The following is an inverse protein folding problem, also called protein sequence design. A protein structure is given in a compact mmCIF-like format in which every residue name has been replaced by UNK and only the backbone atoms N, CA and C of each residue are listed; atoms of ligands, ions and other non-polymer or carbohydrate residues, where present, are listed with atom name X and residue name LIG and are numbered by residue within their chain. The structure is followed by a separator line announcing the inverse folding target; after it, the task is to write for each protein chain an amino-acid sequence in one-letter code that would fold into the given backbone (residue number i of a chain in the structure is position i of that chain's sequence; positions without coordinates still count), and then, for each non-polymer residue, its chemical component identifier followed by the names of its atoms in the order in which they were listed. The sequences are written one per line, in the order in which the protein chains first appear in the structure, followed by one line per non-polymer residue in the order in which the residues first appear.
data_IF_122911426309
#
_entry.id   IF_122911426309
#
_cell.length_a   1.000
_cell.length_b   1.000
_cell.length_c   1.000
_cell.angle_alpha   90.00
_cell.angle_beta   90.00
_cell.angle_gamma   90.00
#
_symmetry.space_group_name_H-M   'P 1'
#
loop_
_entity.id
_entity.type
_entity.pdbx_description
1 polymer ?
#
# COMPACT_ATOMS: atom_id res chain seq x y z
N UNK A 1 17.44 35.70 -69.18
CA UNK A 1 17.59 34.57 -67.96
C UNK A 1 18.52 35.18 -67.23
N UNK A 2 18.14 34.78 -65.77
CA UNK A 2 19.21 35.15 -64.88
C UNK A 2 19.27 36.63 -64.01
N UNK A 3 17.88 36.89 -63.10
CA UNK A 3 18.27 37.59 -61.82
C UNK A 3 17.97 36.84 -61.02
N UNK A 4 19.82 36.98 -60.06
CA UNK A 4 19.82 36.24 -58.77
C UNK A 4 19.06 36.41 -57.50
N UNK A 5 18.14 36.17 -57.10
CA UNK A 5 17.93 36.37 -55.56
C UNK A 5 18.46 36.46 -54.56
N UNK A 6 18.38 37.79 -53.78
CA UNK A 6 19.39 37.78 -52.22
C UNK A 6 18.38 37.35 -51.27
N UNK A 7 18.82 37.24 -49.90
CA UNK A 7 17.65 37.75 -48.75
C UNK A 7 17.73 36.28 -48.11
N UNK A 8 18.57 35.72 -47.81
CA UNK A 8 18.73 35.25 -46.53
C UNK A 8 18.17 36.26 -45.13
N UNK A 9 17.60 35.41 -43.71
CA UNK A 9 17.01 35.79 -42.85
C UNK A 9 15.88 36.28 -42.29
N UNK A 10 15.56 35.04 -41.83
CA UNK A 10 14.26 34.89 -41.06
C UNK A 10 14.28 34.15 -39.65
N UNK A 11 15.50 33.64 -39.10
CA UNK A 11 15.59 33.83 -37.61
C UNK A 11 14.66 33.31 -36.89
N UNK A 12 15.26 32.03 -36.35
CA UNK A 12 14.72 30.97 -35.37
C UNK A 12 13.77 31.75 -34.08
N UNK A 13 12.89 32.51 -34.12
CA UNK A 13 12.34 32.40 -32.64
C UNK A 13 11.15 32.00 -32.42
N UNK A 14 10.91 30.89 -31.76
CA UNK A 14 10.21 30.27 -31.10
C UNK A 14 10.36 29.11 -30.10
N UNK A 15 11.69 29.46 -29.95
CA UNK A 15 12.17 28.56 -28.55
C UNK A 15 12.57 29.09 -27.15
N UNK A 16 12.11 30.06 -26.58
CA UNK A 16 12.72 30.42 -24.93
C UNK A 16 11.41 31.06 -24.51
N UNK A 17 10.37 30.48 -24.70
CA UNK A 17 8.78 30.66 -23.54
C UNK A 17 8.63 29.26 -22.67
N UNK A 18 9.62 28.46 -22.44
CA UNK A 18 9.45 27.12 -21.64
C UNK A 18 10.39 27.10 -20.29
N UNK A 19 11.27 27.91 -20.29
CA UNK A 19 11.99 28.27 -19.28
C UNK A 19 11.65 29.10 -17.97
N UNK A 20 10.77 30.57 -18.22
CA UNK A 20 9.93 30.67 -16.83
C UNK A 20 9.30 30.19 -16.08
N UNK A 21 8.55 29.28 -16.44
CA UNK A 21 7.76 28.75 -15.08
C UNK A 21 7.87 27.43 -14.23
N UNK A 22 9.15 27.03 -14.08
CA UNK A 22 10.30 26.21 -13.30
C UNK A 22 10.55 27.13 -12.02
N UNK A 23 11.24 28.03 -12.14
CA UNK A 23 11.11 29.27 -11.16
C UNK A 23 10.22 29.63 -10.15
N UNK A 24 9.23 30.51 -10.85
CA UNK A 24 8.26 30.61 -9.67
C UNK A 24 7.38 29.20 -9.28
N UNK A 25 7.29 27.87 -10.05
CA UNK A 25 6.72 26.85 -9.01
C UNK A 25 7.58 26.42 -7.93
N UNK A 26 8.84 26.73 -7.72
CA UNK A 26 9.63 26.30 -6.68
C UNK A 26 9.69 27.32 -5.72
N UNK A 27 9.50 28.77 -6.21
CA UNK A 27 9.44 29.68 -4.43
C UNK A 27 7.79 29.41 -4.24
N UNK A 28 6.69 29.01 -4.98
CA UNK A 28 5.11 28.82 -4.45
C UNK A 28 5.36 27.80 -3.41
N UNK A 29 5.56 26.43 -3.46
CA UNK A 29 6.36 25.38 -2.70
C UNK A 29 6.77 25.81 -1.41
N UNK A 30 7.88 26.81 -1.91
CA UNK A 30 8.85 27.13 -0.11
C UNK A 30 7.82 27.61 0.59
N UNK A 31 7.11 28.38 -0.05
CA UNK A 31 6.23 29.44 0.89
C UNK A 31 5.13 28.30 1.26
N UNK A 32 4.45 27.61 0.56
CA UNK A 32 3.25 26.40 0.72
C UNK A 32 4.16 25.12 2.19
N UNK A 33 5.13 25.23 2.53
CA UNK A 33 6.17 24.02 3.04
C UNK A 33 5.09 23.98 4.29
N UNK A 34 5.27 25.09 4.99
CA UNK A 34 4.82 24.91 6.41
C UNK A 34 3.45 24.51 6.70
N UNK A 35 2.59 25.18 5.76
CA UNK A 35 1.11 24.85 5.25
C UNK A 35 0.98 23.82 5.28
N UNK A 36 1.24 23.21 4.06
CA UNK A 36 1.17 21.73 3.71
C UNK A 36 1.64 20.60 5.17
N UNK A 37 2.42 20.92 6.01
CA UNK A 37 3.02 20.23 6.65
C UNK A 37 2.11 20.05 8.23
N UNK A 38 1.46 21.72 8.01
CA UNK A 38 0.51 22.04 9.37
C UNK A 38 -0.99 20.99 8.75
N UNK A 39 -1.20 21.07 8.01
CA UNK A 39 -2.42 20.31 7.38
C UNK A 39 -2.34 19.02 7.45
N UNK A 40 -0.69 18.26 7.24
CA UNK A 40 -1.13 17.01 7.24
C UNK A 40 -0.90 16.70 8.83
N UNK A 41 -0.11 16.92 9.64
CA UNK A 41 -0.09 17.39 11.09
C UNK A 41 -1.50 17.36 11.70
N UNK A 42 -1.96 18.27 11.30
CA UNK A 42 -3.80 18.13 11.55
C UNK A 42 -4.59 17.07 11.10
N UNK A 43 -4.33 16.69 9.95
CA UNK A 43 -4.89 15.48 9.81
C UNK A 43 -4.75 14.14 10.62
N UNK A 44 -3.21 13.93 10.70
CA UNK A 44 -3.35 12.72 11.34
C UNK A 44 -3.56 12.86 13.04
N UNK A 45 -3.55 14.11 13.34
CA UNK A 45 -4.65 14.91 15.09
C UNK A 45 -6.42 14.14 14.81
N UNK A 46 -6.95 14.17 13.88
CA UNK A 46 -8.25 14.38 13.42
C UNK A 46 -9.16 15.34 13.06
N UNK A 47 -7.91 16.56 13.49
CA UNK A 47 -8.82 17.74 12.69
C UNK A 47 -8.22 18.20 11.00
N UNK A 48 -8.50 17.03 10.28
CA UNK A 48 -8.96 17.85 9.14
C UNK A 48 -9.48 18.59 8.46
N UNK A 49 -9.24 19.42 7.74
CA UNK A 49 -9.76 20.46 7.42
C UNK A 49 -10.04 20.50 5.61
N UNK A 50 -11.48 20.74 5.54
CA UNK A 50 -11.45 20.36 3.76
C UNK A 50 -11.16 21.68 3.07
N UNK A 51 -11.96 23.08 3.69
CA UNK A 51 -11.34 23.51 2.98
C UNK A 51 -9.81 24.26 3.00
N UNK A 52 -8.72 24.53 4.06
CA UNK A 52 -7.53 24.34 4.31
C UNK A 52 -7.20 23.28 2.71
N UNK A 53 -7.19 21.98 3.02
CA UNK A 53 -6.86 20.75 2.04
C UNK A 53 -7.34 21.60 0.91
N UNK A 54 -8.20 21.78 0.14
CA UNK A 54 -8.58 22.13 -1.11
C UNK A 54 -8.02 23.16 -1.72
N UNK A 55 -7.38 24.34 -0.78
CA UNK A 55 -5.97 25.30 -1.11
C UNK A 55 -4.95 24.80 -1.18
N UNK A 56 -4.59 23.40 -0.96
CA UNK A 56 -3.57 22.58 -1.28
C UNK A 56 -3.66 21.52 -2.57
N UNK A 57 -4.21 21.49 -2.88
CA UNK A 57 -5.02 20.62 -3.77
C UNK A 57 -3.56 20.45 -5.29
N UNK A 58 -2.92 21.61 -5.75
CA UNK A 58 -1.96 21.36 -6.37
C UNK A 58 -0.48 21.10 -6.08
N UNK A 59 -0.47 21.43 -4.82
CA UNK A 59 0.55 21.10 -4.04
C UNK A 59 1.53 19.66 -4.08
N UNK A 60 2.44 18.97 -4.39
CA UNK A 60 2.92 17.87 -4.68
C UNK A 60 2.76 16.88 -3.61
N UNK A 61 2.53 17.24 -2.22
CA UNK A 61 2.38 16.17 -1.14
C UNK A 61 0.95 16.35 -1.02
N UNK A 62 0.22 16.60 -1.54
CA UNK A 62 -1.23 16.77 -1.68
C UNK A 62 -1.74 15.09 -1.16
N UNK A 63 -1.42 14.51 -1.80
CA UNK A 63 -1.62 13.14 -1.62
C UNK A 63 -1.15 12.28 -0.30
N UNK A 64 -0.43 12.82 0.05
CA UNK A 64 0.21 12.21 1.48
C UNK A 64 -0.76 12.88 2.48
N UNK A 65 -1.43 14.27 2.71
CA UNK A 65 -2.27 14.94 3.45
C UNK A 65 -3.89 14.40 3.06
N UNK A 66 -4.18 13.82 2.08
CA UNK A 66 -5.31 12.66 2.08
C UNK A 66 -5.37 11.81 2.29
N UNK A 67 -4.43 11.20 2.40
CA UNK A 67 -3.39 9.68 2.86
C UNK A 67 -4.19 10.00 4.45
N UNK A 68 -3.32 11.06 5.48
CA UNK A 68 -3.13 11.36 6.71
C UNK A 68 -4.61 10.84 6.84
N UNK A 69 -5.79 12.05 6.73
CA UNK A 69 -7.07 11.64 6.67
C UNK A 69 -7.80 10.37 6.88
N UNK A 70 -7.20 9.99 5.34
CA UNK A 70 -8.06 8.56 5.58
C UNK A 70 -7.54 7.33 6.35
N UNK A 71 -6.29 7.34 6.99
CA UNK A 71 -5.41 6.32 7.89
C UNK A 71 -5.73 6.81 9.20
N UNK A 72 -6.05 7.89 9.72
CA UNK A 72 -6.88 8.20 10.64
C UNK A 72 -8.43 7.80 10.50
N UNK A 73 -9.03 7.56 10.01
CA UNK A 73 -10.66 6.96 9.69
C UNK A 73 -10.33 5.90 9.44
N UNK A 74 -9.30 5.10 8.92
CA UNK A 74 -9.32 3.82 8.09
C UNK A 74 -10.56 2.65 8.24
N UNK A 75 -11.08 2.72 9.55
CA UNK A 75 -11.93 1.41 9.84
C UNK A 75 -13.28 1.96 9.10
N UNK A 76 -13.75 3.40 8.76
CA UNK A 76 -14.30 3.84 8.14
C UNK A 76 -14.47 4.26 7.19
N UNK A 77 -13.32 3.92 5.81
CA UNK A 77 -13.44 4.41 4.98
C UNK A 77 -14.30 3.40 4.01
N UNK A 78 -15.05 3.88 3.11
CA UNK A 78 -15.36 3.10 1.84
C UNK A 78 -14.69 2.57 0.96
N UNK A 79 -15.49 1.49 0.26
CA UNK A 79 -14.38 0.98 -0.79
C UNK A 79 -14.55 1.89 -1.78
N UNK A 80 -15.31 2.92 -2.12
CA UNK A 80 -15.44 3.30 -2.92
C UNK A 80 -14.40 4.84 -2.78
N UNK A 81 -14.28 5.28 -1.72
CA UNK A 81 -13.38 6.34 -1.17
C UNK A 81 -11.68 5.47 -1.46
N UNK A 82 -11.85 4.36 -1.12
CA UNK A 82 -10.33 3.80 -1.06
C UNK A 82 -9.89 3.50 -3.08
N UNK A 83 -10.88 3.32 -3.40
CA UNK A 83 -10.85 3.02 -4.98
C UNK A 83 -10.17 4.38 -5.80
N UNK A 84 -11.10 5.58 -5.43
CA UNK A 84 -11.00 6.92 -5.91
C UNK A 84 -9.45 7.20 -5.74
N UNK A 85 -8.49 7.05 -4.04
CA UNK A 85 -7.67 7.07 -3.78
C UNK A 85 -6.88 6.42 -4.65
N UNK A 86 -6.55 5.30 -4.71
CA UNK A 86 -5.91 4.55 -5.36
C UNK A 86 -5.94 4.71 -6.66
N UNK A 87 -6.56 5.14 -7.32
CA UNK A 87 -6.92 5.28 -9.02
C UNK A 87 -6.22 6.74 -9.46
N UNK A 88 -6.29 7.41 -8.30
CA UNK A 88 -5.51 8.95 -8.32
C UNK A 88 -4.23 8.98 -8.04
N UNK A 89 -3.90 7.87 -7.72
CA UNK A 89 -2.37 8.07 -7.08
C UNK A 89 -1.23 6.48 -7.50
N UNK A 90 -1.74 6.11 -8.38
CA UNK A 90 -1.38 4.69 -9.27
C UNK A 90 -0.12 5.03 -9.52
N UNK A 91 0.60 4.11 -9.02
CA UNK A 91 1.89 4.26 -9.37
C UNK A 91 2.98 4.97 -8.50
N UNK A 92 2.57 5.60 -7.17
CA UNK A 92 3.07 6.21 -6.76
C UNK A 92 3.13 5.88 -5.17
N UNK A 93 3.92 6.10 -4.22
CA UNK A 93 4.88 5.23 -2.53
C UNK A 93 3.25 5.99 -1.80
N UNK A 94 2.51 6.63 -2.31
CA UNK A 94 1.38 7.21 -0.75
C UNK A 94 0.58 6.11 -1.18
N UNK A 95 -0.05 5.31 -2.45
CA UNK A 95 -0.84 4.61 -2.73
C UNK A 95 -0.52 3.52 -1.89
N UNK A 96 0.65 2.75 -2.48
CA UNK A 96 1.52 1.60 -1.31
C UNK A 96 0.66 1.71 0.19
N UNK A 97 1.14 2.35 0.71
CA UNK A 97 1.05 3.22 2.09
C UNK A 97 -0.46 2.85 2.30
N UNK A 98 -0.64 3.76 1.46
CA UNK A 98 -2.42 3.57 2.06
C UNK A 98 -2.87 1.80 1.71
N UNK A 99 -2.79 1.02 0.83
CA UNK A 99 -3.26 0.17 0.74
C UNK A 99 -2.59 -1.21 1.82
N UNK A 100 -1.81 -0.73 2.44
CA UNK A 100 -0.99 -1.68 2.98
C UNK A 100 -2.06 -1.25 4.73
N UNK A 101 -2.33 -0.29 4.93
CA UNK A 101 -3.51 -0.01 5.96
C UNK A 101 -4.99 -0.04 6.08
N UNK A 102 -5.00 0.13 4.91
CA UNK A 102 -6.96 -0.06 4.50
C UNK A 102 -6.90 -1.40 3.99
N UNK A 103 -6.35 -2.35 3.87
CA UNK A 103 -6.57 -4.03 3.45
C UNK A 103 -6.64 -4.75 5.33
N UNK A 104 -5.66 -4.54 5.81
CA UNK A 104 -6.02 -5.02 7.25
C UNK A 104 -7.36 -4.41 7.88
N UNK A 105 -8.04 -3.01 7.77
CA UNK A 105 -9.13 -2.78 8.00
C UNK A 105 -10.35 -3.83 7.19
N UNK A 106 -10.49 -3.60 6.24
CA UNK A 106 -11.15 -4.38 5.00
C UNK A 106 -11.27 -6.04 5.16
N UNK A 107 -9.81 -6.31 5.95
CA UNK A 107 -10.05 -7.90 6.32
C UNK A 107 -10.80 -8.15 7.89
N UNK A 108 -10.46 -6.99 8.57
CA UNK A 108 -11.15 -6.95 9.99
C UNK A 108 -12.67 -7.05 9.83
N UNK A 109 -13.11 -6.73 8.43
CA UNK A 109 -14.50 -6.67 8.14
C UNK A 109 -15.16 -7.66 7.25
N UNK A 110 -14.19 -8.47 7.08
CA UNK A 110 -14.24 -9.79 6.50
C UNK A 110 -14.84 -9.18 4.79
N UNK A 111 -14.39 -8.80 4.41
CA UNK A 111 -15.00 -8.13 3.02
C UNK A 111 -13.90 -8.49 2.26
N UNK A 112 -14.18 -10.16 1.86
CA UNK A 112 -13.05 -10.85 1.34
C UNK A 112 -12.65 -10.12 0.07
N UNK A 113 -14.38 -10.26 -1.28
CA UNK A 113 -14.19 -9.60 -2.61
C UNK A 113 -13.38 -8.44 -2.33
N UNK A 114 -13.43 -7.58 -1.81
CA UNK A 114 -12.67 -6.41 -1.84
C UNK A 114 -11.34 -6.77 -1.64
N UNK A 115 -10.96 -7.45 -0.49
CA UNK A 115 -9.43 -7.77 -0.23
C UNK A 115 -8.75 -8.76 -1.22
N UNK A 116 -9.30 -9.28 -1.81
CA UNK A 116 -9.03 -10.32 -3.04
C UNK A 116 -9.03 -8.84 -4.31
N UNK A 117 -9.94 -8.38 -4.98
CA UNK A 117 -9.87 -7.17 -5.79
C UNK A 117 -8.77 -6.21 -5.79
N UNK A 118 -8.16 -6.18 -4.26
CA UNK A 118 -7.32 -5.17 -4.18
C UNK A 118 -6.18 -5.43 -3.81
N UNK A 119 -5.77 -6.85 -3.34
CA UNK A 119 -4.50 -7.38 -3.04
C UNK A 119 -3.62 -7.03 -4.02
N UNK A 120 -2.38 -6.69 -3.41
CA UNK A 120 -1.18 -6.83 -4.25
C UNK A 120 0.35 -7.48 -3.28
N UNK A 121 0.97 -8.23 -4.00
CA UNK A 121 2.39 -8.50 -3.38
C UNK A 121 2.67 -7.93 -2.35
N UNK A 122 3.10 -8.42 -1.16
CA UNK A 122 3.56 -7.53 0.24
C UNK A 122 4.35 -8.54 0.87
N UNK A 123 5.69 -8.14 1.87
CA UNK A 123 6.07 -8.41 2.63
C UNK A 123 5.57 -8.25 4.05
N UNK A 124 4.36 -8.08 4.37
CA UNK A 124 3.24 -7.86 5.09
C UNK A 124 3.08 -9.16 5.78
N UNK A 125 3.49 -9.54 6.05
CA UNK A 125 3.30 -11.20 6.94
C UNK A 125 1.60 -11.35 7.15
N UNK A 126 1.16 -10.39 8.15
CA UNK A 126 -0.32 -10.33 8.47
C UNK A 126 -1.23 -10.29 7.51
N UNK A 127 -0.91 -9.15 6.26
CA UNK A 127 -1.62 -9.31 5.20
C UNK A 127 -1.56 -10.24 4.24
N UNK A 128 -0.22 -10.83 3.87
CA UNK A 128 -0.81 -12.21 3.50
C UNK A 128 -1.73 -13.40 3.70
N UNK A 129 -1.59 -13.41 5.28
CA UNK A 129 -2.06 -14.36 5.92
C UNK A 129 -4.10 -14.07 5.30
N UNK A 130 -3.78 -12.25 5.91
CA UNK A 130 -6.11 -11.91 5.62
C UNK A 130 -5.62 -12.38 4.22
N UNK A 131 -4.91 -12.68 3.14
CA UNK A 131 -5.46 -12.88 1.68
C UNK A 131 -5.60 -14.46 1.48
N UNK A 132 -5.40 -14.95 2.79
CA UNK A 132 -5.45 -16.64 2.42
C UNK A 132 -6.54 -16.64 3.00
N UNK A 133 -6.74 -16.54 4.17
CA UNK A 133 -8.04 -16.35 4.92
C UNK A 133 -9.53 -16.36 3.62
N UNK A 134 -9.31 -14.59 2.68
CA UNK A 134 -9.58 -14.27 2.10
C UNK A 134 -9.72 -15.41 1.02
N UNK A 135 -9.24 -15.91 0.60
CA UNK A 135 -9.06 -17.09 -0.81
C UNK A 135 -10.03 -18.51 0.08
N UNK A 136 -9.31 -18.85 1.22
CA UNK A 136 -10.26 -20.01 2.13
C UNK A 136 -11.33 -19.62 1.99
N UNK A 137 -12.45 -18.42 2.47
CA UNK A 137 -13.66 -17.92 2.52
C UNK A 137 -14.26 -18.03 1.45
N UNK A 138 -13.79 -17.79 0.33
CA UNK A 138 -14.26 -17.53 -1.30
C UNK A 138 -14.02 -19.16 -1.97
N UNK A 139 -13.67 -20.36 -1.21
CA UNK A 139 -13.48 -21.52 -1.88
C UNK A 139 -12.91 -21.91 -2.86
N UNK A 140 -11.45 -20.79 -2.23
CA UNK A 140 -10.31 -20.91 -3.20
C UNK A 140 -8.88 -21.36 -2.34
N UNK A 141 -9.06 -22.73 -1.96
CA UNK A 141 -8.41 -22.85 -1.07
C UNK A 141 -7.65 -23.73 -1.67
N UNK A 142 -6.84 -23.92 -3.13
CA UNK A 142 -6.27 -24.56 -3.90
C UNK A 142 -5.16 -25.16 -3.30
N UNK A 143 -4.09 -26.24 -4.35
CA UNK A 143 -2.67 -26.36 -4.39
C UNK A 143 -1.84 -24.98 -4.00
N UNK A 144 -1.95 -23.73 -4.67
CA UNK A 144 -1.29 -22.63 -4.87
C UNK A 144 -1.34 -22.19 -3.25
N UNK A 145 -2.68 -22.51 -2.79
CA UNK A 145 -3.08 -21.83 -1.43
C UNK A 145 -2.14 -22.47 -0.50
N UNK A 146 -2.03 -23.72 -0.49
CA UNK A 146 -1.83 -24.85 0.58
C UNK A 146 0.25 -24.49 0.62
N UNK A 147 0.59 -24.37 -1.02
CA UNK A 147 1.96 -23.50 -1.08
C UNK A 147 1.98 -22.23 -0.42
N UNK A 148 1.39 -21.47 -0.56
CA UNK A 148 1.34 -20.07 0.15
C UNK A 148 1.53 -20.21 1.38
N UNK A 149 0.57 -20.76 2.48
CA UNK A 149 0.61 -21.02 3.30
C UNK A 149 1.52 -21.94 4.19
N UNK A 150 2.54 -22.79 3.25
CA UNK A 150 3.50 -23.65 3.54
C UNK A 150 4.68 -22.71 4.00
N UNK A 151 4.73 -21.84 2.80
CA UNK A 151 5.60 -20.64 2.95
C UNK A 151 5.36 -20.07 4.07
N UNK A 152 4.64 -19.52 4.58
CA UNK A 152 4.22 -18.66 5.72
C UNK A 152 4.93 -19.66 7.03
N UNK A 153 4.57 -20.46 6.87
CA UNK A 153 4.80 -22.12 8.43
C UNK A 153 5.99 -21.08 8.56
N UNK A 154 6.79 -21.64 7.22
CA UNK A 154 8.45 -22.00 7.20
C UNK A 154 8.92 -20.65 7.66
N UNK A 155 8.16 -19.29 7.62
CA UNK A 155 9.79 -18.00 7.22
C UNK A 155 10.16 -17.61 8.23
N UNK A 156 10.04 -18.19 9.24
CA UNK A 156 10.82 -17.48 10.56
C UNK A 156 10.26 -18.92 11.90
N UNK A 157 11.50 -18.94 12.99
CA UNK A 157 10.80 -19.65 14.48
C UNK A 157 9.83 -19.00 15.44
N UNK A 158 9.74 -17.18 15.02
CA UNK A 158 8.90 -16.70 15.61
C UNK A 158 7.55 -16.89 15.81
N UNK A 159 6.63 -16.52 17.09
CA UNK A 159 5.51 -15.95 16.55
C UNK A 159 5.34 -15.38 15.59
N UNK A 160 3.65 -15.73 14.59
CA UNK A 160 3.77 -15.19 13.53
C UNK A 160 2.16 -14.43 14.10
N UNK A 161 1.72 -13.19 13.13
CA UNK A 161 0.37 -12.65 13.26
C UNK A 161 -0.51 -13.64 13.58
N UNK A 162 -1.34 -13.29 14.52
CA UNK A 162 -2.97 -14.14 15.20
C UNK A 162 -3.76 -14.50 13.59
N UNK A 163 -3.66 -13.41 12.61
CA UNK A 163 -4.30 -13.25 11.39
C UNK A 163 -3.85 -14.29 10.71
N UNK A 164 -2.68 -15.10 10.84
CA UNK A 164 -2.41 -16.89 10.31
C UNK A 164 -2.79 -17.73 10.94
N UNK A 165 -3.86 -17.76 12.03
CA UNK A 165 -3.97 -18.94 12.83
C UNK A 165 -4.86 -19.71 12.32
N UNK A 166 -6.43 -19.19 11.32
CA UNK A 166 -7.72 -19.56 11.18
C UNK A 166 -6.83 -19.99 9.61
N UNK A 167 -5.83 -19.55 9.03
CA UNK A 167 -4.80 -20.12 8.17
C UNK A 167 -4.32 -21.63 8.33
N UNK A 168 -3.77 -21.63 9.07
CA UNK A 168 -2.88 -22.86 9.57
C UNK A 168 -4.24 -24.29 10.16
N UNK A 169 -5.09 -23.33 10.46
CA UNK A 169 -6.38 -24.60 11.28
C UNK A 169 -7.12 -25.27 10.01
N UNK A 170 -7.28 -24.40 8.99
CA UNK A 170 -7.71 -24.89 7.51
C UNK A 170 -6.89 -25.52 6.81
N UNK A 171 -5.19 -25.33 6.96
CA UNK A 171 -3.84 -25.92 6.50
C UNK A 171 -3.97 -27.54 7.23
N UNK A 172 -3.67 -27.51 8.39
CA UNK A 172 -3.84 -28.45 8.92
C UNK A 172 -4.99 -29.46 8.64
N UNK A 173 -6.57 -29.03 8.83
CA UNK A 173 -7.32 -29.74 8.45
C UNK A 173 -7.20 -30.54 7.20
N UNK A 174 -6.43 -29.91 6.15
CA UNK A 174 -6.31 -30.73 4.69
C UNK A 174 -4.95 -31.33 4.70
N UNK A 175 -4.27 -31.59 5.64
CA UNK A 175 -3.22 -32.88 5.78
C UNK A 175 -2.57 -31.97 5.30
N UNK A 176 -2.22 -30.58 5.18
CA UNK A 176 -0.86 -29.18 4.76
C UNK A 176 0.48 -29.20 5.70
N UNK A 177 -0.03 -29.72 6.84
CA UNK A 177 0.92 -29.65 7.75
C UNK A 177 1.79 -31.08 8.17
N UNK A 178 2.44 -31.54 7.51
CA UNK A 178 3.15 -32.85 7.69
C UNK A 178 3.82 -32.85 9.31
N UNK A 179 4.52 -34.28 9.47
CA UNK A 179 5.10 -34.50 10.43
C UNK A 179 6.50 -33.20 10.43
N UNK A 180 7.08 -33.67 9.45
CA UNK A 180 8.48 -32.88 8.91
C UNK A 180 7.84 -31.11 9.09
N UNK A 181 6.90 -31.28 7.98
CA UNK A 181 7.37 -29.21 8.35
C UNK A 181 6.70 -28.61 9.93
N UNK A 182 6.52 -29.52 10.89
CA UNK A 182 5.70 -29.50 12.23
C UNK A 182 7.64 -29.38 13.40
N UNK A 183 7.88 -30.72 13.01
CA UNK A 183 9.46 -30.66 13.57
C UNK A 183 10.76 -29.60 12.89
N UNK A 184 10.52 -29.33 11.59
CA UNK A 184 11.40 -27.90 10.89
C UNK A 184 10.61 -26.69 11.88
N UNK A 185 9.55 -26.63 12.15
CA UNK A 185 9.15 -25.32 12.95
C UNK A 185 9.11 -25.38 14.63
N UNK A 186 9.39 -26.28 14.96
CA UNK A 186 9.97 -27.03 16.23
C UNK A 186 11.20 -26.54 16.73
N UNK A 187 12.28 -26.60 15.82
CA UNK A 187 13.32 -26.61 15.78
C UNK A 187 14.18 -25.17 15.44
N UNK A 188 13.01 -24.29 14.47
CA UNK A 188 13.46 -22.97 13.83
C UNK A 188 13.00 -21.97 15.56
N UNK A 189 12.29 -22.52 16.18
CA UNK A 189 11.42 -22.00 17.21
C UNK A 189 12.62 -22.56 18.22
N UNK A 190 13.40 -23.56 18.65
CA UNK A 190 13.98 -23.24 19.44
C UNK A 190 14.82 -22.45 19.17
N UNK A 191 15.63 -22.87 18.12
CA UNK A 191 16.81 -21.59 17.43
C UNK A 191 16.76 -19.87 17.99
N UNK A 192 15.35 -19.56 17.90
CA UNK A 192 14.44 -18.88 18.05
C UNK A 192 14.38 -18.51 19.63
N UNK A 193 14.56 -19.33 20.46
CA UNK A 193 14.27 -19.39 21.53
C UNK A 193 13.04 -19.00 22.33
N UNK A 194 11.41 -19.78 21.35
CA UNK A 194 10.35 -19.26 21.24
C UNK A 194 9.64 -20.46 21.63
N UNK A 195 9.43 -20.91 23.18
CA UNK A 195 8.93 -21.97 24.10
C UNK A 195 7.11 -21.86 23.30
N UNK A 196 6.71 -21.15 23.41
CA UNK A 196 5.03 -21.14 22.98
C UNK A 196 5.11 -21.92 21.71
N UNK A 197 5.89 -21.01 20.47
CA UNK A 197 5.49 -21.52 18.91
C UNK A 197 5.72 -22.71 19.22
N UNK A 198 7.15 -23.31 20.06
CA UNK A 198 7.53 -24.95 19.94
C UNK A 198 6.20 -25.85 20.62
N UNK A 199 5.72 -25.35 21.32
CA UNK A 199 4.16 -25.94 22.12
C UNK A 199 2.79 -26.05 21.28
N UNK A 200 3.20 -25.29 20.37
CA UNK A 200 1.72 -24.84 19.40
C UNK A 200 2.33 -25.45 17.91
N UNK A 201 3.15 -25.81 17.76
CA UNK A 201 3.87 -26.35 16.31
C UNK A 201 3.40 -27.78 15.84
#
# INVERSE_FOLDING_TARGET
MNRLSPLLLSAAAAAVAVAAALPARAQSLDAQRAQIKTAIDSAERGQFNPAQAGGLSQHPLYGWLEYANLRRNIDTVSTAQAQDFLKRYNGQAVATSFRSVWLPAVARRQDWNTLLANWVPTDNVGLRCAQLNARQATGKADAQWVSDAQAIWKSTGKSLPDACDPVFAVLDAKGGLSAELRWARIDAAADEQQPAVMRSA
#
